data_IF_839722304173
#
_entry.id   IF_839722304173
#
_cell.length_a   1.000
_cell.length_b   1.000
_cell.length_c   1.000
_cell.angle_alpha   90.00
_cell.angle_beta   90.00
_cell.angle_gamma   90.00
#
_symmetry.space_group_name_H-M   'P 1'
#
loop_
_entity.id
_entity.type
_entity.pdbx_description
1 polymer ?
#
# COMPACT_ATOMS: atom_id res chain seq x y z
N UNK A 1 -11.95 20.48 9.97
CA UNK A 1 -11.16 19.49 11.12
C UNK A 1 -9.73 19.19 10.94
N UNK A 2 -8.56 19.43 11.60
CA UNK A 2 -7.16 18.86 11.27
C UNK A 2 -7.43 17.67 10.78
N UNK A 3 -6.96 17.44 9.64
CA UNK A 3 -6.64 16.00 8.96
C UNK A 3 -5.17 16.15 8.96
N UNK A 4 -4.14 14.60 9.00
CA UNK A 4 -2.58 14.41 9.14
C UNK A 4 -3.10 13.22 8.42
N UNK A 5 -1.81 13.04 7.15
CA UNK A 5 -1.99 11.73 6.68
C UNK A 5 -0.15 11.34 6.86
N UNK A 6 0.23 10.92 7.25
CA UNK A 6 1.83 10.96 7.55
C UNK A 6 2.18 9.31 7.32
N UNK A 7 3.43 9.05 6.64
CA UNK A 7 4.01 7.78 6.23
C UNK A 7 5.72 8.15 6.21
N UNK A 8 6.49 7.23 7.05
CA UNK A 8 7.89 7.88 7.34
C UNK A 8 8.51 6.51 7.08
N UNK A 9 8.94 6.01 5.65
CA UNK A 9 9.91 4.76 5.60
C UNK A 9 10.69 4.99 6.15
N UNK A 10 11.00 3.52 6.85
CA UNK A 10 12.75 2.87 7.80
C UNK A 10 13.61 2.89 7.26
N UNK A 11 14.68 3.31 6.96
CA UNK A 11 15.89 3.09 6.76
C UNK A 11 16.43 1.56 6.59
N UNK A 12 16.08 1.01 5.64
CA UNK A 12 16.37 -0.36 5.20
C UNK A 12 17.17 -0.52 4.27
N UNK A 13 18.42 -1.60 4.86
CA UNK A 13 19.63 -1.46 3.97
C UNK A 13 19.43 -2.61 3.25
N UNK A 14 19.01 -2.49 1.80
CA UNK A 14 18.66 -3.18 0.89
C UNK A 14 19.45 -4.07 0.48
N UNK A 15 20.86 -3.85 0.44
CA UNK A 15 21.72 -4.42 0.78
C UNK A 15 21.82 -5.86 0.94
N UNK A 16 21.75 -5.49 2.38
CA UNK A 16 21.55 -6.27 3.67
C UNK A 16 20.63 -7.62 2.94
N UNK A 17 19.08 -7.11 3.06
CA UNK A 17 17.98 -7.89 2.61
C UNK A 17 18.12 -8.64 1.81
N UNK A 18 18.63 -8.15 0.82
CA UNK A 18 19.19 -9.04 -0.46
C UNK A 18 20.21 -10.22 -0.38
N UNK A 19 21.04 -9.97 0.26
CA UNK A 19 21.97 -11.12 0.67
C UNK A 19 21.24 -11.81 1.80
N UNK A 20 20.68 -11.85 2.58
CA UNK A 20 19.93 -12.54 3.48
C UNK A 20 18.73 -13.60 2.85
N UNK A 21 18.11 -13.21 1.60
CA UNK A 21 17.13 -13.29 1.16
C UNK A 21 17.67 -14.51 0.06
N UNK A 22 18.88 -14.56 -0.81
CA UNK A 22 19.96 -15.31 -1.43
C UNK A 22 20.36 -16.14 -1.11
N UNK A 23 20.67 -16.05 0.42
CA UNK A 23 21.22 -17.10 1.29
C UNK A 23 20.13 -17.98 1.52
N UNK A 24 19.03 -17.40 1.79
CA UNK A 24 17.49 -18.35 2.63
C UNK A 24 17.34 -19.21 1.51
N UNK A 25 17.13 -18.11 0.46
CA UNK A 25 16.71 -19.20 -0.68
C UNK A 25 17.72 -20.13 -1.16
N UNK A 26 18.59 -20.10 -0.74
CA UNK A 26 19.64 -21.10 -1.48
C UNK A 26 19.28 -22.39 -0.24
N UNK A 27 19.27 -22.10 1.05
CA UNK A 27 18.77 -22.73 2.28
C UNK A 27 17.90 -23.71 1.92
N UNK A 28 16.58 -22.95 1.72
CA UNK A 28 15.50 -23.43 1.24
C UNK A 28 15.66 -24.44 0.06
N UNK A 29 16.20 -24.10 -1.22
CA UNK A 29 16.57 -25.15 -2.28
C UNK A 29 17.69 -26.83 -2.01
N UNK A 30 18.26 -26.17 -1.23
CA UNK A 30 19.57 -27.52 -0.47
C UNK A 30 18.45 -28.40 0.23
N UNK A 31 17.47 -27.49 1.49
CA UNK A 31 17.11 -28.62 2.56
C UNK A 31 15.24 -29.09 1.43
N UNK A 32 15.13 -28.96 0.43
CA UNK A 32 13.97 -29.23 -0.76
C UNK A 32 14.08 -30.65 -0.37
N UNK A 33 13.09 -31.35 -0.42
CA UNK A 33 12.91 -32.89 -0.43
C UNK A 33 12.06 -33.20 -1.54
N UNK A 34 12.77 -33.79 -2.46
CA UNK A 34 11.69 -34.05 -4.14
C UNK A 34 10.35 -34.62 -3.54
N UNK A 35 8.98 -34.18 -4.31
CA UNK A 35 8.01 -34.71 -4.67
C UNK A 35 7.45 -34.54 -3.31
N UNK A 36 7.34 -33.72 -2.27
CA UNK A 36 6.39 -33.17 -1.19
C UNK A 36 5.41 -32.07 -1.65
N UNK A 37 4.21 -31.64 -1.53
CA UNK A 37 3.56 -30.91 -1.79
C UNK A 37 3.68 -29.81 -0.92
N UNK A 38 4.09 -30.46 0.21
CA UNK A 38 4.57 -29.31 1.23
C UNK A 38 5.86 -28.63 1.00
N UNK A 39 6.39 -28.89 0.85
CA UNK A 39 7.85 -28.44 0.24
C UNK A 39 7.79 -27.58 -0.64
N UNK A 40 6.72 -27.91 -1.81
CA UNK A 40 6.45 -26.78 -2.58
C UNK A 40 5.54 -25.47 -2.82
N UNK A 41 4.90 -26.04 -1.72
CA UNK A 41 4.45 -24.78 -1.02
C UNK A 41 4.55 -23.56 0.12
N UNK A 42 5.77 -24.16 1.21
CA UNK A 42 6.81 -23.38 1.80
C UNK A 42 7.68 -22.75 1.34
N UNK A 43 8.37 -22.89 -0.21
CA UNK A 43 9.45 -22.13 -0.40
C UNK A 43 9.46 -21.44 -1.64
N UNK A 44 9.06 -19.58 -0.65
CA UNK A 44 8.78 -18.82 -1.72
C UNK A 44 9.87 -18.55 -2.73
N UNK A 45 9.94 -18.91 -3.90
CA UNK A 45 11.00 -19.15 -4.60
C UNK A 45 12.08 -17.53 -4.78
N UNK A 46 13.34 -17.38 -5.07
CA UNK A 46 14.37 -16.15 -4.36
C UNK A 46 13.47 -14.77 -4.87
N UNK A 47 12.75 -14.70 -6.44
CA UNK A 47 11.88 -13.53 -6.39
C UNK A 47 11.08 -12.91 -6.06
N UNK A 48 10.38 -14.22 -5.06
CA UNK A 48 9.27 -13.69 -3.90
C UNK A 48 10.10 -12.79 -2.79
N UNK A 49 11.38 -13.48 -2.78
CA UNK A 49 12.11 -12.67 -1.13
C UNK A 49 12.72 -11.29 -2.11
N UNK A 50 12.73 -11.42 -2.68
CA UNK A 50 13.82 -10.48 -3.26
C UNK A 50 12.31 -9.37 -3.69
N UNK A 51 10.69 -9.70 -3.67
CA UNK A 51 10.20 -8.88 -3.99
C UNK A 51 9.99 -7.98 -2.59
N UNK A 52 9.95 -8.67 -1.45
CA UNK A 52 10.28 -8.08 0.16
C UNK A 52 10.58 -7.11 0.95
N UNK A 53 12.30 -7.58 -0.44
CA UNK A 53 13.09 -6.69 0.05
C UNK A 53 12.83 -5.26 -0.33
N UNK A 54 11.98 -4.91 -1.41
CA UNK A 54 11.70 -3.74 -1.86
C UNK A 54 10.26 -3.08 -1.49
N UNK A 55 9.73 -3.37 -0.37
CA UNK A 55 8.53 -3.12 -0.03
C UNK A 55 9.28 -2.40 1.71
N UNK A 56 9.24 -1.05 1.74
CA UNK A 56 9.86 -0.58 2.73
C UNK A 56 8.52 -0.78 3.64
N UNK A 57 8.82 -0.90 5.04
CA UNK A 57 8.31 -0.83 5.86
C UNK A 57 8.05 0.77 6.59
N UNK A 58 7.25 1.20 7.33
CA UNK A 58 6.84 2.97 7.70
C UNK A 58 6.26 2.80 8.69
N UNK A 59 6.73 3.64 9.40
CA UNK A 59 5.73 4.18 10.96
C UNK A 59 4.61 5.35 9.80
N UNK A 60 3.32 4.89 10.22
CA UNK A 60 2.19 5.96 9.58
C UNK A 60 1.31 6.16 10.51
N UNK A 61 0.88 7.22 10.12
CA UNK A 61 -0.06 7.84 11.04
C UNK A 61 -1.27 8.65 10.09
N UNK A 62 -2.61 8.47 10.74
CA UNK A 62 -3.95 8.88 9.86
C UNK A 62 -4.27 9.16 10.85
N UNK A 63 -4.80 10.47 11.28
CA UNK A 63 -5.52 11.21 12.26
C UNK A 63 -6.70 12.17 11.88
N UNK A 64 -7.74 12.50 12.36
CA UNK A 64 -8.41 13.59 12.19
C UNK A 64 -8.94 14.32 13.33
N UNK A 65 -9.35 15.33 13.48
CA UNK A 65 -9.60 16.21 14.86
C UNK A 65 -8.81 15.34 16.34
N UNK A 66 -8.01 15.02 16.23
CA UNK A 66 -7.56 14.61 17.25
C UNK A 66 -7.49 13.03 17.40
N UNK A 67 -8.29 12.23 16.65
CA UNK A 67 -8.24 11.10 16.70
C UNK A 67 -7.55 10.03 15.88
N UNK A 68 -6.80 9.01 16.26
CA UNK A 68 -6.45 8.42 14.73
C UNK A 68 -6.77 7.55 14.54
N UNK A 69 -7.16 7.45 13.32
CA UNK A 69 -7.83 6.28 12.13
C UNK A 69 -7.34 5.24 12.01
N UNK A 70 -5.64 5.80 11.84
CA UNK A 70 -4.73 4.34 11.45
C UNK A 70 -3.71 4.69 12.20
N UNK A 71 -3.14 4.05 12.77
CA UNK A 71 -1.49 4.60 13.03
C UNK A 71 -0.59 3.53 13.97
N UNK A 72 0.31 3.19 13.15
CA UNK A 72 1.39 2.10 13.38
C UNK A 72 2.53 1.44 11.92
N UNK A 73 3.02 0.53 12.49
CA UNK A 73 4.10 -0.13 11.67
C UNK A 73 3.43 -0.47 10.45
N UNK A 74 3.42 -0.48 8.99
CA UNK A 74 2.72 -1.28 7.96
C UNK A 74 3.36 -0.98 7.14
N UNK A 75 3.29 -1.93 5.78
CA UNK A 75 3.96 -1.59 4.40
C UNK A 75 3.94 -0.18 3.92
N UNK A 76 4.53 0.45 3.38
CA UNK A 76 4.55 1.78 2.55
C UNK A 76 3.59 2.12 1.52
N UNK A 77 4.08 0.84 0.96
CA UNK A 77 3.00 0.99 -0.33
C UNK A 77 2.11 0.26 0.06
N UNK A 78 1.27 -0.53 0.93
CA UNK A 78 0.42 -1.00 1.25
C UNK A 78 -0.97 0.48 2.20
N UNK A 79 0.03 0.88 2.76
CA UNK A 79 -0.80 2.56 2.87
C UNK A 79 -1.30 3.37 2.11
N UNK A 80 -0.17 3.45 1.21
CA UNK A 80 -0.28 4.45 0.11
C UNK A 80 -1.42 4.27 -0.74
N UNK A 81 -1.31 2.38 -1.01
CA UNK A 81 -2.49 1.98 -1.77
C UNK A 81 -3.91 2.29 -1.24
N UNK A 82 -3.71 2.15 0.54
CA UNK A 82 -4.89 2.42 1.05
C UNK A 82 -5.35 4.03 0.86
N UNK A 83 -4.62 5.10 1.11
CA UNK A 83 -4.67 6.32 1.35
C UNK A 83 -5.57 6.89 -0.37
N UNK A 84 -4.68 6.10 -1.23
CA UNK A 84 -4.93 6.30 -2.69
C UNK A 84 -6.03 5.61 -3.43
N UNK A 85 -6.39 4.67 -2.41
CA UNK A 85 -7.93 4.11 -2.60
C UNK A 85 -8.95 5.06 -2.06
N UNK A 86 -8.87 5.41 -1.14
CA UNK A 86 -9.85 6.48 -0.37
C UNK A 86 -9.69 8.07 -1.23
N UNK A 87 -8.54 8.01 -1.83
CA UNK A 87 -8.68 9.67 -2.71
C UNK A 87 -9.72 9.02 -3.77
N UNK A 88 -9.38 7.74 -4.94
CA UNK A 88 -10.33 7.24 -5.66
C UNK A 88 -11.62 7.34 -5.29
N UNK A 89 -12.36 7.02 -3.91
CA UNK A 89 -13.46 6.93 -3.84
C UNK A 89 -13.65 8.29 -3.28
N UNK A 90 -13.40 9.10 -2.91
CA UNK A 90 -13.47 10.25 -2.32
C UNK A 90 -13.74 11.31 -3.76
N UNK A 91 -13.30 11.01 -5.03
CA UNK A 91 -13.34 11.53 -6.09
C UNK A 91 -14.85 10.83 -7.17
N UNK A 92 -15.48 9.87 -6.57
CA UNK A 92 -16.36 9.29 -7.34
C UNK A 92 -15.39 8.37 -8.44
N UNK A 93 -14.22 7.99 -8.72
CA UNK A 93 -13.46 6.89 -9.55
C UNK A 93 -13.10 5.71 -9.03
N UNK A 94 -13.39 5.08 -7.83
CA UNK A 94 -13.44 3.62 -7.46
C UNK A 94 -13.52 2.82 -8.25
N UNK A 95 -14.81 2.80 -8.54
CA UNK A 95 -15.38 1.86 -10.18
C UNK A 95 -14.49 1.75 -10.66
N UNK A 96 -13.88 3.06 -11.36
CA UNK A 96 -12.83 3.18 -12.58
C UNK A 96 -11.60 2.06 -11.73
N UNK A 97 -11.06 2.44 -10.99
CA UNK A 97 -9.85 1.77 -10.09
C UNK A 97 -9.82 0.20 -10.43
N UNK A 98 -11.14 -0.20 -10.13
CA UNK A 98 -11.51 -1.23 -9.56
C UNK A 98 -11.76 -2.12 -11.54
N UNK A 99 -12.14 -1.69 -11.91
CA UNK A 99 -12.33 -1.99 -14.01
C UNK A 99 -11.00 -1.97 -14.47
N UNK A 100 -9.74 -0.76 -13.96
CA UNK A 100 -8.48 -1.45 -14.87
C UNK A 100 -7.85 -2.52 -13.55
N UNK A 101 -8.33 -2.20 -12.59
CA UNK A 101 -7.39 -3.34 -11.71
C UNK A 101 -7.63 -4.60 -12.63
N UNK A 102 -9.16 -5.07 -12.33
CA UNK A 102 -9.53 -5.95 -12.83
C UNK A 102 -8.81 -6.42 -14.93
N UNK A 103 -8.99 -5.49 -15.31
CA UNK A 103 -8.24 -5.63 -17.18
C UNK A 103 -6.96 -5.86 -17.08
N UNK A 104 -5.78 -5.32 -15.81
CA UNK A 104 -4.69 -5.65 -15.51
C UNK A 104 -4.26 -6.82 -15.09
N UNK A 105 -5.34 -7.38 -14.49
CA UNK A 105 -4.90 -8.62 -13.24
C UNK A 105 -3.93 -7.89 -11.97
N UNK A 106 -4.43 -6.42 -11.55
CA UNK A 106 -3.91 -6.31 -10.56
C UNK A 106 -4.60 -5.97 -9.37
N UNK A 107 -4.48 -7.04 -8.26
CA UNK A 107 -5.47 -6.73 -7.42
C UNK A 107 -4.87 -5.76 -6.23
N UNK A 108 -6.61 -4.84 -5.58
CA UNK A 108 -6.03 -3.91 -4.98
C UNK A 108 -6.69 -4.12 -3.54
N UNK A 109 -5.85 -3.63 -2.65
CA UNK A 109 -5.99 -4.12 -0.72
C UNK A 109 -7.89 -3.36 -0.39
N UNK A 110 -8.66 -2.61 -1.10
CA UNK A 110 -9.48 -2.14 -1.14
C UNK A 110 -10.74 -3.15 -1.79
N UNK A 111 -11.48 -3.87 -0.52
CA UNK A 111 -12.76 -4.63 -1.48
C UNK A 111 -13.78 -4.03 -1.20
N UNK A 112 -14.13 -3.65 -2.39
CA UNK A 112 -15.70 -3.17 -2.74
C UNK A 112 -16.93 -3.69 -1.86
N UNK A 113 -17.39 -2.89 -1.28
CA UNK A 113 -19.18 -2.94 -0.52
C UNK A 113 -20.25 -1.76 -0.89
N UNK A 114 -21.27 -2.02 -1.02
CA UNK A 114 -22.43 -1.25 -1.35
C UNK A 114 -22.36 0.03 -1.34
N UNK A 115 -21.49 0.53 -0.25
CA UNK A 115 -21.76 2.05 0.16
C UNK A 115 -19.94 2.77 0.12
N UNK A 116 -19.74 1.87 -0.47
CA UNK A 116 -17.60 2.13 -0.54
C UNK A 116 -16.91 1.11 -0.46
N UNK A 117 -16.03 1.06 0.39
CA UNK A 117 -14.86 0.09 0.37
C UNK A 117 -14.66 -0.41 1.68
N UNK A 118 -14.07 -1.99 2.10
CA UNK A 118 -13.63 -2.42 2.90
C UNK A 118 -11.84 -2.10 2.69
N UNK A 119 -11.40 -1.79 4.30
CA UNK A 119 -9.91 -1.61 3.99
C UNK A 119 -9.44 -2.26 5.10
N UNK A 120 -8.14 -2.74 5.21
CA UNK A 120 -7.44 -3.36 6.33
C UNK A 120 -5.68 -2.50 6.66
N UNK A 121 -5.55 -1.71 7.13
CA UNK A 121 -4.02 -0.89 6.90
C UNK A 121 -3.70 -0.52 8.71
N UNK A 122 -2.18 -0.44 9.12
CA UNK A 122 -1.80 0.46 10.16
C UNK A 122 -2.97 0.40 11.62
N UNK A 123 -3.62 -0.50 11.77
CA UNK A 123 -4.32 -0.82 12.92
C UNK A 123 -5.86 -0.56 12.37
N UNK A 124 -6.29 0.17 11.48
CA UNK A 124 -7.34 0.26 11.09
C UNK A 124 -8.30 -1.08 10.31
N UNK A 125 -9.49 -0.99 10.56
CA UNK A 125 -10.13 -2.45 9.82
C UNK A 125 -11.35 -1.91 9.85
N UNK A 126 -12.40 -1.94 8.55
CA UNK A 126 -13.15 -0.53 8.64
C UNK A 126 -14.08 -0.81 7.56
N UNK A 127 -15.27 0.02 7.11
CA UNK A 127 -15.66 0.60 6.21
C UNK A 127 -15.51 1.79 6.22
N UNK A 128 -15.15 2.34 4.97
CA UNK A 128 -14.35 3.68 4.42
C UNK A 128 -15.92 3.41 3.24
N UNK A 129 -17.01 4.79 3.80
CA UNK A 129 -17.87 4.95 2.74
C UNK A 129 -17.97 6.41 2.55
N UNK A 130 -18.67 6.90 1.39
CA UNK A 130 -18.63 8.33 0.66
C UNK A 130 -20.05 8.90 1.85
N UNK A 131 -20.37 10.07 2.14
CA UNK A 131 -21.46 11.10 3.04
C UNK A 131 -21.31 12.51 2.22
N UNK A 132 -22.69 13.22 2.09
CA UNK A 132 -22.48 14.15 1.60
C UNK A 132 -21.74 15.05 1.97
N UNK A 133 -20.17 15.41 1.24
CA UNK A 133 -19.29 16.64 1.81
C UNK A 133 -18.23 15.52 2.46
N UNK A 134 -18.04 15.02 3.08
CA UNK A 134 -17.49 13.94 3.85
C UNK A 134 -16.78 12.48 3.76
N UNK A 135 -16.20 11.39 3.88
CA UNK A 135 -15.51 10.54 3.67
C UNK A 135 -15.81 9.37 5.41
N UNK A 136 -16.52 9.17 5.29
CA UNK A 136 -17.08 8.46 6.86
C UNK A 136 -15.92 7.34 6.98
N UNK A 137 -15.33 6.83 7.82
CA UNK A 137 -14.51 5.77 8.66
C UNK A 137 -15.31 5.46 9.73
N UNK A 138 -15.81 4.13 9.52
CA UNK A 138 -16.36 3.03 10.69
C UNK A 138 -15.53 1.77 10.50
N UNK A 139 -15.57 1.53 12.10
CA UNK A 139 -15.77 0.50 12.70
C UNK A 139 -16.30 0.06 13.34
N UNK A 140 -16.31 -1.58 14.03
CA UNK A 140 -17.52 -2.40 14.92
C UNK A 140 -17.79 -1.42 15.49
N UNK A 141 -16.99 -0.83 16.29
CA UNK A 141 -17.12 0.22 17.73
C UNK A 141 -17.20 1.65 17.30
N UNK A 142 -17.20 2.11 16.11
CA UNK A 142 -16.68 3.39 16.18
C UNK A 142 -17.17 4.08 14.18
N UNK A 143 -17.60 5.20 14.22
CA UNK A 143 -17.77 5.55 13.16
C UNK A 143 -17.10 7.26 13.04
N UNK A 144 -16.03 7.98 12.11
CA UNK A 144 -15.50 9.02 12.31
C UNK A 144 -15.76 9.48 10.78
N UNK A 145 -16.33 10.85 11.07
CA UNK A 145 -16.52 11.52 9.60
C UNK A 145 -15.54 12.37 9.38
N UNK A 146 -15.03 12.55 8.08
CA UNK A 146 -13.84 13.59 7.88
C UNK A 146 -14.11 14.37 6.76
N UNK A 147 -13.86 15.78 6.83
CA UNK A 147 -14.93 16.85 5.76
C UNK A 147 -13.99 16.21 4.66
N UNK A 148 -14.81 16.42 3.36
CA UNK A 148 -13.91 15.59 2.06
C UNK A 148 -12.70 16.72 1.56
N UNK A 149 -12.84 17.88 1.87
CA UNK A 149 -11.78 18.36 1.69
C UNK A 149 -10.33 18.64 2.41
N UNK A 150 -10.80 18.65 3.84
CA UNK A 150 -9.88 18.42 4.47
C UNK A 150 -8.79 17.11 4.22
N UNK A 151 -9.71 15.76 4.25
CA UNK A 151 -9.29 14.68 3.67
C UNK A 151 -8.59 14.82 1.93
N UNK A 152 -9.11 15.74 1.67
CA UNK A 152 -8.20 15.64 0.19
C UNK A 152 -6.85 16.51 -0.18
N UNK A 153 -7.05 17.65 0.97
CA UNK A 153 -5.57 18.56 1.37
C UNK A 153 -4.92 17.30 2.04
N UNK A 154 -4.96 16.54 2.96
CA UNK A 154 -4.06 15.74 3.75
C UNK A 154 -3.53 14.98 2.52
N UNK A 155 -4.22 14.57 1.75
CA UNK A 155 -3.62 13.36 0.45
C UNK A 155 -3.53 14.10 0.18
N UNK A 156 -3.43 15.34 -0.78
CA UNK A 156 -2.38 16.21 -1.95
C UNK A 156 -0.87 16.33 -1.16
N UNK A 157 -0.54 16.96 0.09
CA UNK A 157 0.36 16.69 0.83
C UNK A 157 0.84 14.97 1.06
N UNK A 158 0.24 14.28 1.55
CA UNK A 158 0.93 12.94 1.12
C UNK A 158 1.70 12.50 -0.35
N UNK A 159 0.63 13.04 -1.08
CA UNK A 159 1.12 12.48 -2.88
C UNK A 159 2.49 13.02 -2.95
N UNK A 160 2.52 14.68 -2.14
CA UNK A 160 3.82 15.28 -2.41
C UNK A 160 5.11 14.61 -2.31
N UNK A 161 5.10 13.76 -0.81
CA UNK A 161 6.26 13.13 -0.67
C UNK A 161 6.41 11.95 -1.11
N UNK A 162 5.34 11.23 -1.23
CA UNK A 162 5.09 10.04 -2.05
C UNK A 162 6.07 9.93 -3.51
N UNK A 163 6.07 10.85 -4.26
CA UNK A 163 6.74 11.02 -5.04
C UNK A 163 7.94 10.46 -5.31
N UNK A 164 8.50 11.69 -4.47
CA UNK A 164 9.59 11.40 -3.97
C UNK A 164 10.19 10.27 -3.24
N UNK A 165 9.66 9.45 -2.51
CA UNK A 165 10.03 8.42 -1.61
C UNK A 165 9.93 7.45 -2.74
N UNK A 166 9.11 7.32 -3.83
CA UNK A 166 8.68 6.23 -5.20
C UNK A 166 10.13 6.20 -5.97
N UNK A 167 10.77 7.83 -5.96
CA UNK A 167 11.58 7.86 -6.58
C UNK A 167 13.07 7.02 -6.08
N UNK A 168 13.59 7.71 -5.49
CA UNK A 168 14.33 7.09 -4.19
C UNK A 168 14.43 5.84 -4.24
N UNK A 169 12.80 5.19 -4.26
CA UNK A 169 12.91 3.81 -3.96
C UNK A 169 13.39 2.43 -5.44
N UNK A 170 13.10 3.36 -6.36
CA UNK A 170 13.35 3.17 -7.71
C UNK A 170 14.65 3.43 -7.83
N UNK A 171 15.03 4.45 -7.67
CA UNK A 171 17.12 4.24 -8.02
C UNK A 171 17.71 3.56 -7.47
N UNK A 172 17.09 2.93 -5.86
CA UNK A 172 17.74 2.00 -4.59
C UNK A 172 17.77 0.49 -5.24
N UNK A 173 15.80 0.22 -6.19
CA UNK A 173 16.09 -0.89 -6.61
C UNK A 173 17.01 -1.29 -7.46
N UNK A 174 17.29 -0.13 -8.85
CA UNK A 174 17.90 -0.34 -9.69
C UNK A 174 19.56 -0.13 -9.78
N UNK A 175 19.81 0.14 -8.72
CA UNK A 175 21.35 -0.36 -7.83
C UNK A 175 21.85 -1.45 -7.76
N UNK A 176 20.21 -2.40 -7.71
CA UNK A 176 20.29 -3.54 -7.46
C UNK A 176 20.00 -4.94 -8.39
N UNK A 177 19.58 -4.00 -9.54
CA UNK A 177 18.79 -5.06 -10.25
C UNK A 177 17.24 -5.41 -10.16
N UNK A 178 16.73 -4.75 -9.59
CA UNK A 178 15.34 -5.11 -9.12
C UNK A 178 14.27 -4.49 -9.62
N UNK A 179 14.70 -3.61 -10.78
CA UNK A 179 13.92 -3.04 -11.11
C UNK A 179 12.22 -3.10 -11.78
N UNK A 180 12.11 -4.70 -12.09
CA UNK A 180 11.46 -5.62 -12.06
C UNK A 180 10.23 -5.76 -10.68
N UNK A 181 10.80 -6.00 -9.89
CA UNK A 181 10.37 -6.09 -8.16
C UNK A 181 9.64 -4.89 -7.73
N UNK A 182 10.55 -3.81 -8.13
CA UNK A 182 10.16 -2.38 -8.09
C UNK A 182 8.65 -2.03 -8.94
N UNK A 183 9.06 -2.42 -9.93
CA UNK A 183 7.52 -2.34 -10.89
C UNK A 183 6.06 -3.30 -10.77
N UNK A 184 6.30 -4.17 -9.94
CA UNK A 184 5.57 -5.44 -9.78
C UNK A 184 5.07 -5.00 -8.23
N UNK A 185 5.55 -4.43 -7.66
CA UNK A 185 5.19 -4.08 -6.18
C UNK A 185 4.37 -2.78 -6.22
N UNK A 186 4.81 -1.50 -7.01
CA UNK A 186 4.39 -0.75 -7.15
C UNK A 186 3.01 -0.41 -8.26
N UNK A 187 2.56 -1.86 -8.60
CA UNK A 187 1.64 -1.58 -9.65
C UNK A 187 0.10 -1.41 -9.05
N UNK A 188 -0.16 -1.67 -8.31
CA UNK A 188 -1.47 -0.53 -7.16
C UNK A 188 -1.34 0.04 -7.30
N UNK A 189 -0.45 1.23 -6.84
CA UNK A 189 -0.10 2.73 -6.38
C UNK A 189 -0.12 3.34 -7.69
N UNK A 190 0.70 2.58 -8.51
CA UNK A 190 1.09 3.62 -9.76
C UNK A 190 -0.67 3.43 -11.07
N UNK A 191 -1.35 2.43 -10.50
CA UNK A 191 -2.62 1.86 -11.35
C UNK A 191 -3.65 3.32 -10.37
N UNK A 192 -3.31 3.43 -9.61
CA UNK A 192 -4.27 4.01 -8.54
C UNK A 192 -4.31 5.83 -8.46
N UNK A 193 -2.52 6.34 -8.75
CA UNK A 193 -2.40 8.08 -9.22
C UNK A 193 -2.74 7.95 -10.42
N UNK A 194 -3.03 6.91 -11.76
CA UNK A 194 -3.74 7.34 -12.84
C UNK A 194 -4.74 7.72 -12.68
N UNK A 195 -5.77 6.92 -11.61
CA UNK A 195 -7.32 7.01 -11.85
C UNK A 195 -7.39 8.75 -10.81
N UNK A 196 -6.38 8.68 -9.82
CA UNK A 196 -6.98 10.23 -8.95
C UNK A 196 -6.33 11.30 -10.23
N UNK A 197 -5.82 10.69 -11.12
CA UNK A 197 -5.25 12.08 -11.74
C UNK A 197 -4.01 12.72 -11.45
N UNK A 198 -2.99 12.32 -10.56
CA UNK A 198 -2.02 12.77 -10.12
C UNK A 198 -1.13 13.19 -11.18
N UNK A 199 -0.66 14.32 -11.70
CA UNK A 199 0.47 14.40 -12.46
C UNK A 199 0.00 14.97 -13.93
N UNK A 200 -1.32 15.12 -14.04
CA UNK A 200 -2.13 15.06 -15.19
C UNK A 200 -3.22 15.09 -14.81
#
# INVERSE_FOLDING_TARGET
MRVEIRAVPEDNNPKECIKKAALEALVDETVRVPGSFTSALFHPGPWERFKECTRPRASVEFSAGGFFIARGEEDYLKFAEGILSIGALARGRFGRALQLAELTGTRLLADPVDEGMRLSFAGFYGVVGLSPGGVTFSTEDSAVRVPLGDFLSAEECFLSSLAFDLEELFEVCSKHGLERAFLENTRPVRLLLKVVAYGG
#
